data_IF_991961260250
#
_entry.id   IF_991961260250
#
_cell.length_a   1.000
_cell.length_b   1.000
_cell.length_c   1.000
_cell.angle_alpha   90.00
_cell.angle_beta   90.00
_cell.angle_gamma   90.00
#
_symmetry.space_group_name_H-M   'P 1'
#
loop_
_entity.id
_entity.type
_entity.pdbx_description
1 polymer ?
#
# COMPACT_ATOMS: atom_id res chain seq x y z
N UNK A 1 -52.95 24.10 -44.65
CA UNK A 1 -52.66 24.19 -43.63
C UNK A 1 -51.54 23.11 -43.50
N UNK A 2 -50.55 22.67 -43.74
CA UNK A 2 -50.11 21.16 -43.54
C UNK A 2 -48.74 21.86 -42.06
N UNK A 3 -48.78 21.50 -40.88
CA UNK A 3 -48.04 21.59 -39.93
C UNK A 3 -47.22 20.57 -39.93
N UNK A 4 -45.82 20.47 -40.15
CA UNK A 4 -45.00 20.00 -40.04
C UNK A 4 -44.31 19.85 -38.83
N UNK A 5 -44.85 18.50 -37.83
CA UNK A 5 -43.97 17.86 -36.58
C UNK A 5 -42.38 17.65 -37.05
N UNK A 6 -41.93 18.22 -36.82
CA UNK A 6 -40.17 17.79 -36.71
C UNK A 6 -40.20 16.76 -35.67
N UNK A 7 -40.05 15.80 -35.65
CA UNK A 7 -39.55 14.33 -34.39
C UNK A 7 -38.21 14.92 -34.03
N UNK A 8 -37.74 15.51 -33.16
CA UNK A 8 -36.36 15.47 -32.50
C UNK A 8 -35.95 14.37 -32.03
N UNK A 9 -35.16 13.47 -32.93
CA UNK A 9 -34.51 12.20 -31.88
C UNK A 9 -33.15 12.55 -31.73
N UNK A 10 -33.52 12.52 -30.40
CA UNK A 10 -32.08 12.51 -29.41
C UNK A 10 -31.12 11.34 -29.45
N UNK A 11 -30.63 12.01 -30.17
CA UNK A 11 -29.33 10.53 -30.46
C UNK A 11 -28.64 10.36 -28.81
N UNK A 12 -28.83 9.14 -28.00
CA UNK A 12 -28.25 8.80 -26.76
C UNK A 12 -26.97 8.43 -27.30
N UNK A 13 -26.09 9.14 -27.13
CA UNK A 13 -24.77 8.76 -27.55
C UNK A 13 -23.82 8.11 -26.32
N UNK A 14 -24.37 6.78 -26.44
CA UNK A 14 -23.93 5.62 -25.47
C UNK A 14 -22.24 6.03 -25.45
N UNK A 15 -22.06 6.06 -24.19
CA UNK A 15 -20.69 6.49 -23.59
C UNK A 15 -20.36 4.60 -23.60
N UNK A 16 -19.28 4.85 -24.77
CA UNK A 16 -18.32 3.69 -24.81
C UNK A 16 -17.54 3.79 -23.88
N UNK A 17 -17.66 2.31 -22.94
CA UNK A 17 -16.72 2.06 -21.83
C UNK A 17 -15.60 2.15 -21.77
N UNK A 18 -14.37 2.83 -21.35
CA UNK A 18 -13.08 3.73 -21.06
C UNK A 18 -12.51 2.05 -21.24
N UNK A 19 -11.31 1.89 -22.24
CA UNK A 19 -11.04 0.41 -22.10
C UNK A 19 -9.80 0.79 -21.24
N UNK A 20 -9.64 -0.89 -20.83
CA UNK A 20 -9.06 -0.49 -19.50
C UNK A 20 -7.28 -0.35 -20.04
N UNK A 21 -6.57 0.77 -18.92
CA UNK A 21 -5.60 1.06 -19.38
C UNK A 21 -4.70 -0.07 -19.35
N UNK A 22 -3.61 0.61 -21.17
CA UNK A 22 -2.52 -0.48 -20.52
C UNK A 22 -1.31 -0.79 -19.72
N UNK A 23 -1.48 0.01 -19.00
CA UNK A 23 -0.66 0.36 -17.74
C UNK A 23 -0.82 -0.19 -16.54
N UNK A 24 -0.69 -1.11 -15.70
CA UNK A 24 -0.67 -1.15 -14.14
C UNK A 24 -0.09 0.02 -13.97
N UNK A 25 -0.31 1.05 -12.77
CA UNK A 25 -0.08 1.96 -11.65
C UNK A 25 -0.12 1.36 -10.64
N UNK A 26 0.70 1.49 -9.84
CA UNK A 26 0.47 1.09 -7.79
C UNK A 26 -0.92 2.06 -7.82
N UNK A 27 -1.24 1.50 -6.84
CA UNK A 27 -3.02 2.20 -6.04
C UNK A 27 -2.52 1.95 -4.62
N UNK A 28 -3.34 3.00 -3.31
CA UNK A 28 -3.32 3.03 -2.26
C UNK A 28 -4.47 2.83 -1.72
N UNK A 29 -4.66 1.41 -0.77
CA UNK A 29 -5.77 1.32 -0.52
C UNK A 29 -5.65 1.24 0.99
N UNK A 30 -6.79 0.57 1.74
CA UNK A 30 -7.09 0.09 3.04
C UNK A 30 -7.62 -0.68 3.60
N UNK A 31 -6.39 -1.60 4.30
CA UNK A 31 -6.51 -2.53 5.07
C UNK A 31 -7.75 -3.15 5.41
N UNK A 32 -9.58 -3.61 4.85
CA UNK A 32 -10.34 -3.67 5.87
C UNK A 32 -10.05 -4.85 6.96
N UNK A 33 -9.74 -5.86 6.40
CA UNK A 33 -9.78 -7.07 7.12
C UNK A 33 -9.26 -8.17 6.53
N UNK A 34 -9.82 -9.76 7.17
CA UNK A 34 -9.34 -10.73 6.59
C UNK A 34 -10.76 -11.46 6.54
N UNK A 35 -10.78 -12.54 5.20
CA UNK A 35 -11.63 -13.55 5.30
C UNK A 35 -11.42 -14.61 4.11
N UNK A 36 -12.05 -15.72 4.01
CA UNK A 36 -12.02 -16.40 2.74
C UNK A 36 -12.90 -16.14 1.87
N UNK A 37 -12.49 -16.91 0.81
CA UNK A 37 -13.02 -17.37 -0.31
C UNK A 37 -12.84 -18.56 -0.64
N UNK A 38 -13.89 -19.57 -1.01
CA UNK A 38 -14.08 -21.14 -1.36
C UNK A 38 -14.12 -21.34 -2.94
N UNK A 39 -12.78 -21.87 -3.30
CA UNK A 39 -12.92 -21.98 -4.90
C UNK A 39 -14.48 -23.08 -5.22
N UNK A 40 -14.46 -23.36 -6.49
CA UNK A 40 -15.22 -24.28 -6.93
C UNK A 40 -15.24 -25.84 -6.64
N UNK A 41 -13.88 -26.06 -6.62
CA UNK A 41 -13.43 -27.46 -5.88
C UNK A 41 -13.51 -27.57 -4.28
N UNK A 42 -13.90 -26.53 -3.72
CA UNK A 42 -14.21 -26.55 -2.31
C UNK A 42 -12.52 -26.24 -1.48
N UNK A 43 -11.64 -25.81 -2.31
CA UNK A 43 -10.72 -25.39 -1.38
C UNK A 43 -10.40 -23.93 -0.83
N UNK A 44 -10.45 -23.06 0.32
CA UNK A 44 -10.70 -22.27 1.22
C UNK A 44 -9.04 -21.62 0.82
N UNK A 45 -9.28 -20.87 0.53
CA UNK A 45 -8.23 -19.73 0.04
C UNK A 45 -8.17 -17.97 1.13
N UNK A 46 -7.86 -18.32 2.13
CA UNK A 46 -7.56 -17.09 2.98
C UNK A 46 -7.19 -15.54 2.14
N UNK A 47 -7.73 -14.92 2.37
CA UNK A 47 -7.40 -13.40 1.71
C UNK A 47 -7.73 -12.33 2.61
N UNK A 48 -6.86 -11.51 2.17
CA UNK A 48 -6.83 -10.06 2.93
C UNK A 48 -7.81 -9.10 1.88
N UNK A 49 -8.91 -8.49 2.50
CA UNK A 49 -9.78 -7.32 1.71
C UNK A 49 -9.14 -6.04 2.14
N UNK A 50 -8.78 -5.54 0.95
CA UNK A 50 -8.49 -3.99 0.75
C UNK A 50 -9.30 -3.31 0.33
N UNK A 51 -10.14 -2.23 0.86
CA UNK A 51 -10.96 -0.96 -0.01
C UNK A 51 -9.76 0.09 -0.60
N UNK A 52 -9.98 0.28 -2.06
CA UNK A 52 -9.35 1.21 -2.41
C UNK A 52 -10.26 2.17 -3.15
N UNK A 53 -10.40 3.39 -2.68
CA UNK A 53 -10.88 4.20 -2.48
C UNK A 53 -10.47 4.90 -3.84
N UNK A 54 -11.04 5.81 -4.94
CA UNK A 54 -10.60 6.47 -6.19
C UNK A 54 -8.96 7.13 -5.56
N UNK A 55 -8.18 6.44 -6.30
CA UNK A 55 -7.08 7.49 -6.08
C UNK A 55 -6.49 8.31 -7.10
N UNK A 56 -6.98 9.65 -6.56
CA UNK A 56 -6.66 11.28 -7.28
C UNK A 56 -5.12 11.65 -7.85
N UNK A 57 -4.60 11.75 -9.00
CA UNK A 57 -3.47 12.03 -9.12
C UNK A 57 -3.48 13.47 -9.34
N UNK A 58 -2.37 14.16 -8.01
CA UNK A 58 -1.79 15.09 -7.98
C UNK A 58 -0.77 15.88 -8.60
N UNK A 59 -0.17 15.06 -9.09
CA UNK A 59 0.74 15.75 -9.74
C UNK A 59 1.89 14.59 -10.31
N UNK A 60 1.85 14.68 -12.00
CA UNK A 60 2.68 14.07 -12.73
C UNK A 60 4.10 14.44 -12.87
N UNK A 61 5.17 13.64 -12.37
CA UNK A 61 6.40 14.25 -12.27
C UNK A 61 7.36 13.51 -13.52
N UNK A 62 8.24 14.60 -13.89
CA UNK A 62 8.99 14.14 -15.23
C UNK A 62 10.70 14.31 -15.25
N UNK A 63 11.06 13.96 -15.94
CA UNK A 63 12.38 13.88 -16.07
C UNK A 63 13.12 15.11 -15.63
N UNK A 64 12.59 16.19 -16.93
CA UNK A 64 12.73 17.58 -17.38
C UNK A 64 12.74 18.19 -15.87
N UNK A 65 11.72 17.97 -14.92
CA UNK A 65 11.60 18.80 -13.76
C UNK A 65 11.94 18.26 -12.64
N UNK A 66 12.07 17.39 -12.41
CA UNK A 66 11.81 16.41 -11.21
C UNK A 66 13.19 15.41 -11.13
N UNK A 67 13.54 15.44 -11.82
CA UNK A 67 14.95 13.90 -12.18
C UNK A 67 14.53 12.86 -12.40
N UNK A 68 13.41 12.23 -12.27
CA UNK A 68 12.75 11.10 -12.42
C UNK A 68 11.46 11.59 -13.04
N UNK A 69 10.52 10.20 -13.06
CA UNK A 69 9.26 9.73 -13.45
C UNK A 69 8.80 9.08 -12.37
N UNK A 70 7.27 9.55 -12.04
CA UNK A 70 6.49 9.25 -11.00
C UNK A 70 4.99 9.94 -11.14
N UNK A 71 4.26 9.16 -10.57
CA UNK A 71 2.51 9.18 -10.81
C UNK A 71 2.36 9.82 -9.02
N UNK A 72 2.07 10.93 -8.55
CA UNK A 72 1.56 11.41 -6.84
C UNK A 72 0.32 11.16 -6.94
N UNK A 73 -0.20 10.61 -5.83
CA UNK A 73 -1.83 10.24 -5.88
C UNK A 73 -2.07 10.63 -4.57
N UNK A 74 -3.30 11.06 -4.33
CA UNK A 74 -3.68 11.31 -3.06
C UNK A 74 -5.30 10.08 -2.83
N UNK A 75 -5.57 9.90 -1.81
CA UNK A 75 -6.92 9.16 -1.72
C UNK A 75 -7.79 9.30 -0.12
N UNK A 76 -8.96 9.15 -0.34
CA UNK A 76 -9.69 9.77 0.98
C UNK A 76 -9.50 11.31 0.91
N UNK A 77 -10.36 11.46 2.32
CA UNK A 77 -10.74 13.27 2.15
C UNK A 77 -10.26 13.30 3.86
N UNK A 78 -9.46 14.67 3.52
CA UNK A 78 -9.20 15.10 5.01
C UNK A 78 -9.67 16.61 5.53
N UNK A 79 -10.28 16.65 6.30
CA UNK A 79 -10.95 18.01 6.74
C UNK A 79 -9.99 19.22 6.45
N UNK A 80 -10.40 20.10 6.11
CA UNK A 80 -9.48 21.27 5.67
C UNK A 80 -8.82 22.27 6.74
N UNK A 81 -9.87 21.91 8.17
CA UNK A 81 -9.01 22.96 8.73
C UNK A 81 -7.87 21.88 9.31
N UNK A 82 -7.32 20.50 9.01
CA UNK A 82 -6.59 19.54 9.05
C UNK A 82 -5.46 19.52 8.12
N UNK A 83 -5.16 20.84 7.38
CA UNK A 83 -4.90 20.39 6.22
C UNK A 83 -4.06 21.92 6.08
N UNK A 84 -2.50 21.72 6.72
CA UNK A 84 -1.54 23.06 6.82
C UNK A 84 -1.18 23.51 5.55
N UNK A 85 -1.14 24.99 5.73
CA UNK A 85 -0.99 25.90 4.13
C UNK A 85 -0.25 25.04 3.17
N UNK A 86 0.57 24.65 3.56
CA UNK A 86 1.99 24.71 2.09
C UNK A 86 0.96 22.80 1.64
N UNK A 87 0.35 22.14 2.39
CA UNK A 87 -0.43 21.19 1.58
C UNK A 87 -1.86 21.68 0.71
N UNK A 88 -2.75 22.74 1.33
CA UNK A 88 -3.38 23.06 0.58
C UNK A 88 -2.69 23.93 -0.69
N UNK A 89 -1.96 24.69 -0.56
CA UNK A 89 -1.56 24.94 -1.91
C UNK A 89 -1.16 24.19 -2.88
N UNK A 90 -0.39 22.85 -2.52
CA UNK A 90 -0.03 21.86 -3.62
C UNK A 90 -1.50 21.13 -4.22
N UNK A 91 -2.34 20.67 -3.03
CA UNK A 91 -3.81 20.12 -3.70
C UNK A 91 -4.82 21.42 -4.22
N UNK A 92 -4.66 22.52 -4.34
CA UNK A 92 -5.41 23.71 -4.95
C UNK A 92 -4.21 23.69 -6.13
N UNK A 93 -3.08 23.72 -6.37
CA UNK A 93 -2.43 23.87 -7.39
C UNK A 93 -3.00 22.57 -8.70
N UNK A 94 -3.44 21.00 -8.19
CA UNK A 94 -4.29 20.26 -8.66
C UNK A 94 -5.54 20.24 -8.83
N UNK A 95 -6.31 21.11 -8.47
CA UNK A 95 -7.73 21.83 -8.38
C UNK A 95 -8.30 20.57 -7.72
N UNK A 96 -7.71 19.89 -6.88
CA UNK A 96 -8.42 18.54 -5.71
C UNK A 96 -8.87 19.15 -4.63
N UNK A 97 -9.33 18.12 -3.65
CA UNK A 97 -9.92 18.46 -2.37
C UNK A 97 -8.58 17.37 -1.63
N UNK A 98 -8.18 18.10 -0.88
CA UNK A 98 -7.42 17.22 0.30
C UNK A 98 -7.40 15.78 0.73
N UNK A 99 -6.70 14.73 0.45
CA UNK A 99 -6.76 13.55 0.93
C UNK A 99 -6.14 13.42 2.30
N UNK A 100 -5.82 11.82 2.92
CA UNK A 100 -5.26 11.38 4.02
C UNK A 100 -3.57 11.99 4.07
N UNK A 101 -3.17 11.67 2.66
CA UNK A 101 -1.87 11.68 2.98
C UNK A 101 -1.56 11.77 0.96
N UNK A 102 -0.75 11.88 0.66
CA UNK A 102 0.57 11.96 -0.50
C UNK A 102 1.33 10.70 -0.70
N UNK A 103 0.90 10.10 -2.32
CA UNK A 103 1.90 8.68 -2.34
C UNK A 103 2.01 8.65 -3.65
N UNK A 104 3.82 8.36 -3.59
CA UNK A 104 4.51 7.89 -5.15
C UNK A 104 4.74 6.54 -5.57
N UNK A 105 4.55 6.38 -7.12
CA UNK A 105 4.78 5.44 -7.78
C UNK A 105 5.52 5.64 -9.04
N UNK A 106 6.63 4.97 -8.81
CA UNK A 106 7.79 5.64 -9.77
C UNK A 106 6.93 4.62 -11.27
N UNK A 107 7.34 5.51 -12.16
CA UNK A 107 7.02 4.82 -13.94
C UNK A 107 7.93 4.68 -14.67
N UNK A 108 7.98 3.67 -15.71
CA UNK A 108 8.91 3.65 -17.01
C UNK A 108 8.39 4.68 -18.07
N UNK A 109 8.85 5.91 -18.58
CA UNK A 109 8.18 6.69 -19.34
C UNK A 109 6.98 7.65 -18.83
N UNK A 110 6.36 7.90 -19.83
CA UNK A 110 4.70 8.65 -19.85
C UNK A 110 3.77 7.95 -20.18
N UNK A 111 2.96 7.89 -19.39
CA UNK A 111 1.78 7.27 -19.12
C UNK A 111 0.83 7.66 -19.47
N UNK A 112 0.62 9.02 -20.14
CA UNK A 112 -0.25 10.08 -20.69
C UNK A 112 -1.28 10.46 -19.88
N UNK A 113 -0.77 10.35 -18.33
CA UNK A 113 -1.96 10.71 -17.34
C UNK A 113 -1.30 11.50 -16.52
N UNK A 114 -2.64 12.55 -16.26
CA UNK A 114 -2.64 13.72 -15.89
C UNK A 114 -3.40 14.23 -14.14
N UNK A 115 -3.30 15.38 -14.06
CA UNK A 115 -3.49 15.91 -12.74
C UNK A 115 -4.95 16.04 -12.56
N UNK A 116 -5.25 15.59 -11.58
CA UNK A 116 -6.66 15.50 -11.61
C UNK A 116 -7.38 14.38 -11.87
N UNK A 117 -7.14 13.41 -12.85
CA UNK A 117 -7.31 11.89 -13.21
C UNK A 117 -7.72 11.03 -11.70
N UNK A 118 -8.66 9.97 -11.47
CA UNK A 118 -8.56 9.07 -10.52
C UNK A 118 -8.34 7.48 -11.33
N UNK A 119 -7.31 7.11 -10.61
CA UNK A 119 -7.00 5.70 -10.84
C UNK A 119 -8.24 4.75 -9.76
N UNK A 120 -8.81 3.72 -9.65
CA UNK A 120 -9.25 2.27 -9.18
C UNK A 120 -8.83 1.24 -9.24
N UNK A 121 -9.53 0.30 -9.09
CA UNK A 121 -9.34 -0.99 -8.81
C UNK A 121 -9.23 -1.76 -10.24
N UNK A 122 -10.17 -1.07 -11.10
CA UNK A 122 -10.28 -1.82 -12.63
C UNK A 122 -9.03 -1.96 -13.40
N UNK A 123 -7.27 -1.70 -13.02
CA UNK A 123 -6.33 -1.64 -13.54
C UNK A 123 -6.10 -3.28 -13.43
N UNK A 124 -6.32 -3.95 -11.88
CA UNK A 124 -5.72 -5.17 -11.31
C UNK A 124 -6.75 -6.40 -12.12
N UNK A 125 -6.10 -7.78 -12.56
CA UNK A 125 -6.84 -8.68 -12.99
C UNK A 125 -6.28 -9.83 -11.26
N UNK A 126 -8.05 -10.44 -11.90
CA UNK A 126 -7.46 -11.67 -11.09
C UNK A 126 -6.47 -12.88 -11.45
N UNK A 127 -5.52 -13.38 -10.46
CA UNK A 127 -4.43 -14.29 -10.62
C UNK A 127 -3.35 -13.24 -11.11
N UNK A 128 -3.56 -12.00 -11.06
CA UNK A 128 -2.29 -10.69 -10.99
C UNK A 128 -1.33 -11.14 -9.84
N UNK A 129 0.27 -10.70 -9.93
CA UNK A 129 0.60 -10.94 -8.86
C UNK A 129 1.04 -9.29 -8.47
N UNK A 130 1.34 -9.40 -7.17
CA UNK A 130 1.21 -8.08 -6.44
C UNK A 130 2.13 -7.67 -5.92
N UNK A 131 2.58 -7.21 -5.62
CA UNK A 131 4.07 -6.74 -4.49
C UNK A 131 2.89 -5.41 -3.18
N UNK A 132 2.65 -5.74 -1.74
CA UNK A 132 1.79 -4.86 -0.47
C UNK A 132 2.70 -4.38 0.00
N UNK A 133 3.07 -2.71 0.39
CA UNK A 133 3.87 -2.28 1.57
C UNK A 133 3.08 -1.66 2.37
N UNK A 134 3.25 -1.66 3.51
CA UNK A 134 2.43 -1.06 4.72
C UNK A 134 3.40 -1.14 5.90
N UNK A 135 2.80 -0.23 6.65
CA UNK A 135 3.09 -0.19 7.93
C UNK A 135 3.04 -1.42 9.33
N UNK A 136 3.83 -2.28 9.31
CA UNK A 136 3.46 -2.88 10.28
C UNK A 136 3.25 -2.67 11.60
N UNK A 137 2.17 -3.48 12.38
CA UNK A 137 2.14 -3.30 13.64
C UNK A 137 2.88 -3.22 14.72
N UNK A 138 3.06 -2.20 15.49
CA UNK A 138 3.77 -1.44 16.73
C UNK A 138 4.04 -2.74 17.86
N UNK A 139 5.23 -2.92 17.97
CA UNK A 139 5.52 -3.67 19.19
C UNK A 139 6.16 -3.36 20.14
N UNK A 140 6.48 -1.58 20.22
CA UNK A 140 7.15 -1.17 21.51
C UNK A 140 8.79 -2.03 21.48
N UNK A 141 9.09 -1.31 23.26
CA UNK A 141 10.49 -1.88 22.79
C UNK A 141 10.14 -3.12 23.07
N UNK A 142 11.05 -4.27 22.58
CA UNK A 142 11.03 -5.73 22.48
C UNK A 142 12.68 -6.02 22.73
N UNK A 143 12.66 -6.83 23.98
CA UNK A 143 14.16 -8.17 24.03
C UNK A 143 14.61 -9.03 22.99
N UNK A 144 16.09 -8.97 23.09
CA UNK A 144 16.40 -9.35 22.04
C UNK A 144 15.76 -11.08 21.80
N UNK A 145 15.13 -11.73 22.09
CA UNK A 145 14.71 -13.03 21.95
C UNK A 145 13.33 -12.90 21.13
N UNK A 146 12.57 -11.93 21.14
CA UNK A 146 10.89 -11.68 20.63
C UNK A 146 12.01 -10.24 18.93
N UNK A 147 12.55 -9.53 19.21
CA UNK A 147 13.39 -9.15 18.37
C UNK A 147 14.09 -9.76 17.09
N UNK A 148 15.19 -10.39 17.81
CA UNK A 148 16.17 -11.00 16.90
C UNK A 148 16.09 -12.86 16.93
N UNK A 149 15.16 -13.46 17.65
CA UNK A 149 15.03 -14.82 18.12
C UNK A 149 16.24 -15.50 18.73
N UNK A 150 16.40 -14.46 19.56
CA UNK A 150 17.83 -15.39 20.66
C UNK A 150 17.27 -16.05 21.69
N UNK A 151 18.35 -17.37 21.31
CA UNK A 151 17.53 -18.06 22.55
C UNK A 151 17.80 -18.66 23.68
N UNK A 152 16.81 -18.04 24.69
CA UNK A 152 16.69 -17.65 25.98
C UNK A 152 18.45 -18.60 26.80
N UNK A 153 18.76 -18.54 27.82
CA UNK A 153 19.40 -19.03 28.68
C UNK A 153 18.59 -19.96 29.79
N UNK A 154 19.31 -21.06 30.24
CA UNK A 154 19.03 -22.06 31.18
C UNK A 154 18.07 -21.41 32.64
N UNK A 155 16.89 -21.87 32.51
CA UNK A 155 16.01 -21.65 33.83
C UNK A 155 16.63 -21.86 35.30
N UNK A 156 17.66 -23.44 34.91
CA UNK A 156 17.77 -23.69 36.25
C UNK A 156 19.53 -24.29 35.83
N UNK A 157 20.01 -25.05 37.24
CA UNK A 157 21.67 -25.41 36.84
C UNK A 157 22.34 -24.16 37.04
N UNK A 158 22.09 -23.75 38.46
CA UNK A 158 22.81 -22.50 38.99
C UNK A 158 22.80 -21.42 38.58
N UNK A 159 21.82 -21.16 36.99
CA UNK A 159 21.47 -19.77 36.42
C UNK A 159 20.82 -18.84 37.61
N UNK A 160 21.26 -17.87 37.78
CA UNK A 160 20.15 -16.37 38.44
C UNK A 160 20.52 -15.46 37.82
N UNK A 161 19.44 -14.59 37.81
CA UNK A 161 18.80 -13.34 37.04
C UNK A 161 19.02 -13.33 35.55
N UNK A 162 19.89 -14.13 35.08
CA UNK A 162 20.39 -14.18 33.43
C UNK A 162 19.84 -14.91 32.50
N UNK A 163 18.07 -14.78 32.66
CA UNK A 163 17.71 -16.29 31.95
C UNK A 163 17.01 -15.29 30.42
N UNK A 164 17.24 -14.26 30.32
CA UNK A 164 16.63 -13.43 29.02
C UNK A 164 17.57 -12.58 28.57
N UNK A 165 18.87 -12.29 28.95
CA UNK A 165 20.22 -11.59 28.17
C UNK A 165 20.41 -11.80 27.20
N UNK A 166 21.20 -10.99 26.41
CA UNK A 166 21.69 -11.33 25.16
C UNK A 166 22.86 -11.97 25.23
N UNK A 167 23.27 -12.13 26.39
CA UNK A 167 24.70 -12.80 26.45
C UNK A 167 25.90 -11.39 25.74
N UNK A 168 27.21 -12.33 24.81
CA UNK A 168 27.98 -11.36 25.12
C UNK A 168 27.68 -10.15 24.06
N UNK A 169 27.90 -9.35 23.68
CA UNK A 169 27.98 -8.24 23.01
C UNK A 169 29.23 -7.78 22.10
N UNK A 170 30.08 -8.63 22.51
CA UNK A 170 31.43 -8.56 22.00
C UNK A 170 32.61 -8.88 22.64
N UNK A 171 34.34 -8.93 22.09
CA UNK A 171 35.38 -9.07 22.76
C UNK A 171 35.66 -7.97 23.51
N UNK A 172 36.57 -8.55 24.61
CA UNK A 172 37.15 -7.27 25.25
C UNK A 172 37.95 -6.70 24.57
N UNK A 173 39.67 -6.16 25.33
CA UNK A 173 40.93 -5.54 24.58
C UNK A 173 40.91 -4.91 23.29
N UNK A 174 40.20 -6.05 21.93
CA UNK A 174 40.43 -6.10 20.81
C UNK A 174 39.34 -7.13 20.01
N UNK A 175 38.23 -5.96 19.97
CA UNK A 175 38.62 -4.50 19.29
C UNK A 175 38.13 -3.32 19.62
N UNK A 176 38.05 -3.34 21.10
CA UNK A 176 37.66 -2.66 22.02
C UNK A 176 36.07 -1.94 22.32
N UNK A 177 35.55 -1.95 20.85
CA UNK A 177 34.03 -1.91 20.73
C UNK A 177 32.82 -2.84 20.19
N UNK A 178 31.54 -2.32 20.13
CA UNK A 178 30.77 -3.27 20.20
C UNK A 178 30.63 -2.65 18.61
N UNK A 179 30.24 -3.42 17.42
CA UNK A 179 30.73 -3.72 15.98
C UNK A 179 29.15 -2.95 15.82
N UNK A 180 28.98 -1.86 14.91
CA UNK A 180 27.29 -1.81 14.40
C UNK A 180 26.87 -2.36 13.66
N UNK A 181 25.42 -2.37 14.01
CA UNK A 181 24.53 -3.80 13.61
C UNK A 181 24.50 -4.53 14.45
N UNK A 182 25.30 -4.68 15.57
CA UNK A 182 24.79 -5.81 16.28
C UNK A 182 23.26 -6.02 17.18
N UNK A 183 22.89 -6.92 16.78
CA UNK A 183 21.62 -7.65 17.25
C UNK A 183 21.03 -6.59 19.05
N UNK A 184 20.68 -5.99 19.29
CA UNK A 184 20.52 -5.94 20.85
C UNK A 184 18.63 -5.25 20.68
N UNK A 185 18.00 -5.43 21.59
CA UNK A 185 17.04 -5.07 22.49
C UNK A 185 16.41 -3.73 21.58
N UNK A 186 15.47 -2.88 22.12
CA UNK A 186 15.15 -2.03 20.94
C UNK A 186 13.37 -1.88 20.45
N UNK A 187 13.37 -0.73 19.45
CA UNK A 187 12.14 -0.51 19.29
C UNK A 187 11.63 -1.80 18.40
N UNK A 188 10.69 -2.06 18.09
CA UNK A 188 10.16 -3.20 17.37
C UNK A 188 8.71 -3.01 16.34
N UNK A 189 8.60 -3.13 14.93
CA UNK A 189 7.37 -3.00 14.49
C UNK A 189 7.32 -1.42 14.14
N UNK A 190 6.35 -0.87 13.74
CA UNK A 190 5.70 0.20 13.64
C UNK A 190 7.15 1.04 11.81
N UNK A 191 7.19 -0.26 11.42
CA UNK A 191 8.18 0.21 10.25
C UNK A 191 7.50 -0.37 8.91
N UNK A 192 7.83 0.42 7.79
CA UNK A 192 7.32 -0.06 6.64
C UNK A 192 7.93 -1.21 6.09
N UNK A 193 7.17 -2.41 5.72
CA UNK A 193 7.14 -3.84 5.33
C UNK A 193 6.49 -3.86 3.86
N UNK A 194 7.01 -4.71 2.90
CA UNK A 194 6.62 -5.56 1.84
C UNK A 194 6.11 -6.84 1.86
N UNK A 195 5.31 -6.96 1.09
CA UNK A 195 5.06 -8.42 0.96
C UNK A 195 4.82 -8.95 -0.53
N UNK A 196 5.68 -9.16 -0.87
CA UNK A 196 6.18 -9.19 -2.43
C UNK A 196 5.48 -10.46 -2.82
N UNK A 197 4.49 -10.84 -4.10
CA UNK A 197 4.60 -11.22 -5.17
C UNK A 197 3.63 -12.05 -4.34
N UNK A 198 2.02 -11.46 -4.17
CA UNK A 198 0.86 -11.61 -3.66
C UNK A 198 -0.14 -12.50 -5.14
N UNK A 199 -1.11 -13.10 -5.17
CA UNK A 199 -1.81 -13.49 -5.61
C UNK A 199 -3.01 -12.48 -5.55
N UNK A 200 -3.67 -11.91 -6.44
CA UNK A 200 -5.13 -11.18 -6.32
C UNK A 200 -5.88 -12.36 -6.63
N UNK A 201 -7.16 -12.92 -5.76
CA UNK A 201 -8.31 -13.94 -6.05
C UNK A 201 -9.35 -13.20 -6.71
N UNK A 202 -9.72 -12.14 -6.40
CA UNK A 202 -10.63 -11.41 -6.62
C UNK A 202 -10.76 -10.07 -6.99
N UNK A 203 -11.06 -9.39 -7.95
CA UNK A 203 -10.85 -8.03 -7.87
C UNK A 203 -12.81 -7.66 -8.05
N UNK A 204 -13.36 -6.41 -6.93
CA UNK A 204 -14.74 -6.13 -6.85
C UNK A 204 -14.87 -4.55 -7.20
N UNK A 205 -15.20 -3.82 -8.66
CA UNK A 205 -15.09 -2.82 -8.99
C UNK A 205 -16.42 -1.81 -8.73
N UNK A 206 -17.46 -2.74 -8.09
CA UNK A 206 -18.59 -1.99 -7.95
C UNK A 206 -18.47 -1.59 -6.25
N UNK A 207 -17.62 -2.36 -5.76
CA UNK A 207 -17.60 -2.28 -4.32
C UNK A 207 -16.15 -1.53 -3.83
N UNK A 208 -15.38 -1.19 -4.69
CA UNK A 208 -13.83 -1.18 -4.79
C UNK A 208 -13.12 -1.46 -3.93
N UNK A 209 -13.68 -3.07 -4.06
CA UNK A 209 -12.18 -3.76 -2.98
C UNK A 209 -11.47 -4.51 -4.00
N UNK A 210 -10.22 -4.91 -3.79
CA UNK A 210 -9.12 -5.83 -3.66
C UNK A 210 -9.14 -7.05 -2.69
N UNK A 211 -9.15 -8.34 -3.45
CA UNK A 211 -9.33 -9.62 -2.55
C UNK A 211 -7.90 -10.37 -2.78
N UNK A 212 -6.92 -10.13 -1.78
CA UNK A 212 -5.20 -10.62 -1.96
C UNK A 212 -5.27 -11.74 -1.04
N UNK A 213 -4.39 -12.84 -1.89
CA UNK A 213 -4.52 -14.30 -1.22
C UNK A 213 -3.18 -13.68 0.21
N UNK A 214 -3.78 -14.46 1.44
CA UNK A 214 -2.48 -14.39 2.10
C UNK A 214 -2.80 -13.19 3.15
N UNK A 215 -1.90 -13.04 4.41
CA UNK A 215 -1.76 -12.06 4.83
C UNK A 215 -0.86 -10.71 4.55
N UNK A 216 -1.32 -9.31 4.82
CA UNK A 216 -0.72 -8.20 4.39
C UNK A 216 -0.16 -7.71 5.91
N UNK A 217 0.45 -6.32 5.26
CA UNK A 217 1.46 -5.89 6.23
C UNK A 217 0.47 -4.93 7.19
N UNK A 218 0.42 -4.63 8.17
CA UNK A 218 0.22 -3.54 9.37
C UNK A 218 -1.42 -3.92 9.75
N UNK A 219 -2.26 -3.07 10.31
CA UNK A 219 -3.48 -3.10 11.05
C UNK A 219 -4.85 -2.81 10.41
N UNK A 220 -5.56 -3.67 10.38
CA UNK A 220 -7.15 -3.21 10.09
C UNK A 220 -7.22 -1.39 10.09
N UNK A 221 -7.74 -0.83 9.17
CA UNK A 221 -7.41 0.62 9.24
C UNK A 221 -6.13 0.66 8.34
N UNK A 222 -5.27 0.50 8.16
CA UNK A 222 -4.16 1.07 7.59
C UNK A 222 -4.16 0.86 6.24
N UNK A 223 -3.04 2.26 5.69
CA UNK A 223 -2.95 1.97 4.92
C UNK A 223 -1.87 1.39 4.12
N UNK A 224 -2.28 0.78 3.20
CA UNK A 224 -1.17 -0.16 2.01
C UNK A 224 -1.19 0.42 0.96
N UNK A 225 0.15 0.35 0.54
CA UNK A 225 0.55 0.18 -1.02
C UNK A 225 0.26 -0.92 -1.72
N UNK A 226 -0.15 -0.73 -2.76
CA UNK A 226 0.20 -1.72 -3.97
C UNK A 226 0.31 -1.88 -5.34
N UNK A 227 1.12 -2.55 -5.69
CA UNK A 227 1.65 -2.21 -6.92
C UNK A 227 1.93 -3.20 -7.70
N UNK A 228 2.59 -3.62 -8.93
CA UNK A 228 2.44 -4.50 -9.90
C UNK A 228 4.00 -5.54 -9.37
N UNK A 229 3.91 -7.05 -9.48
CA UNK A 229 5.03 -7.48 -8.73
C UNK A 229 6.34 -7.25 -9.28
N UNK A 230 7.51 -7.07 -8.87
CA UNK A 230 8.76 -6.87 -9.39
C UNK A 230 9.29 -8.14 -9.79
N UNK A 231 8.87 -9.48 -8.97
CA UNK A 231 9.16 -10.83 -9.64
C UNK A 231 7.77 -11.41 -9.79
N UNK A 232 7.84 -11.80 -10.96
CA UNK A 232 6.21 -12.30 -11.20
C UNK A 232 6.86 -13.55 -12.37
#
# INVERSE_FOLDING_TARGET
MTEDTTDDVVEETAEEGAGKPDFVVGVVGRKSGMSRVFTEEGESIPVTVIEVEPNTITQVKTLANDGYTAIQVTTGHRKASRVVKPLAGHFAKAGIEAGRGLWEFRTEGDLGLSAGMSIGVDQFEAGQRVDVSGTSKGKGFAGVIKRWNFSHQDNTHGNSLSHRAPGSIGQCQTPGRVFKGKKMAGHMGNVKVTTQNLEVVRVDVDRNLLLIKGAVPGPAGGDVYIRPAVKG
#
